data_IF_506531818370
#
_entry.id   IF_506531818370
#
_cell.length_a   1.000
_cell.length_b   1.000
_cell.length_c   1.000
_cell.angle_alpha   90.00
_cell.angle_beta   90.00
_cell.angle_gamma   90.00
#
_symmetry.space_group_name_H-M   'P 1'
#
loop_
_entity.id
_entity.type
_entity.pdbx_description
1 polymer ?
#
# COMPACT_ATOMS: atom_id res chain seq x y z
N UNK A 1 -40.97 14.32 -26.35
CA UNK A 1 -41.06 13.09 -26.35
C UNK A 1 -40.63 12.66 -24.77
N UNK A 2 -41.28 12.18 -23.86
CA UNK A 2 -40.65 11.64 -22.65
C UNK A 2 -40.35 10.65 -23.04
N UNK A 3 -38.71 10.43 -22.35
CA UNK A 3 -38.27 9.08 -22.62
C UNK A 3 -39.10 7.40 -21.90
N UNK A 4 -39.49 7.03 -22.51
CA UNK A 4 -40.16 5.67 -21.90
C UNK A 4 -38.98 4.53 -21.03
N UNK A 5 -40.15 4.32 -20.74
CA UNK A 5 -39.14 3.09 -19.08
C UNK A 5 -37.97 2.35 -19.40
N UNK A 6 -37.99 2.11 -21.02
CA UNK A 6 -37.30 1.45 -21.51
C UNK A 6 -35.42 2.42 -22.01
N UNK A 7 -35.79 3.55 -22.05
CA UNK A 7 -34.55 4.53 -22.26
C UNK A 7 -34.32 4.87 -21.14
N UNK A 8 -34.68 5.44 -19.97
CA UNK A 8 -34.81 5.34 -18.94
C UNK A 8 -34.05 4.16 -18.15
N UNK A 9 -34.01 2.75 -18.21
CA UNK A 9 -33.65 1.62 -17.88
C UNK A 9 -31.97 1.36 -18.29
N UNK A 10 -32.14 2.03 -19.89
CA UNK A 10 -30.79 1.75 -20.67
C UNK A 10 -29.75 3.03 -19.94
N UNK A 11 -30.49 4.17 -19.76
CA UNK A 11 -29.70 5.41 -18.95
C UNK A 11 -29.24 4.90 -17.86
N UNK A 12 -30.31 4.11 -16.89
CA UNK A 12 -29.51 3.83 -15.32
C UNK A 12 -28.22 2.69 -15.69
N UNK A 13 -28.53 1.26 -16.63
CA UNK A 13 -27.50 0.86 -16.30
C UNK A 13 -26.29 0.99 -17.26
N UNK A 14 -26.52 2.80 -18.20
CA UNK A 14 -25.16 3.10 -18.38
C UNK A 14 -24.30 4.15 -17.41
N UNK A 15 -25.01 4.08 -16.16
CA UNK A 15 -24.76 5.11 -14.67
C UNK A 15 -24.35 4.47 -14.30
N UNK A 16 -24.60 2.74 -13.78
CA UNK A 16 -24.37 1.98 -12.97
C UNK A 16 -22.62 1.29 -13.76
N UNK A 17 -22.53 0.86 -15.37
CA UNK A 17 -21.50 0.96 -15.99
C UNK A 17 -20.58 1.67 -15.59
N UNK A 18 -20.56 3.35 -15.72
CA UNK A 18 -19.65 3.67 -15.19
C UNK A 18 -19.16 4.09 -13.64
N UNK A 19 -20.26 4.07 -12.98
CA UNK A 19 -19.59 3.84 -11.27
C UNK A 19 -18.98 2.40 -10.87
N UNK A 20 -19.35 1.31 -11.36
CA UNK A 20 -18.40 0.29 -11.47
C UNK A 20 -16.94 0.94 -12.50
N UNK A 21 -17.10 1.06 -13.71
CA UNK A 21 -15.48 1.21 -14.03
C UNK A 21 -15.46 2.48 -12.96
N UNK A 22 -15.37 3.12 -12.90
CA UNK A 22 -14.85 4.17 -11.54
C UNK A 22 -14.05 3.89 -10.73
N UNK A 23 -14.97 2.95 -9.99
CA UNK A 23 -14.26 1.62 -8.63
C UNK A 23 -12.97 1.15 -9.28
N UNK A 24 -13.51 0.60 -10.05
CA UNK A 24 -12.15 -0.47 -11.11
C UNK A 24 -10.96 0.80 -11.31
N UNK A 25 -11.62 1.90 -11.78
CA UNK A 25 -10.02 2.85 -11.93
C UNK A 25 -9.12 3.23 -10.30
N UNK A 26 -10.54 3.40 -9.36
CA UNK A 26 -9.56 3.90 -7.96
C UNK A 26 -8.88 3.03 -7.86
N UNK A 27 -9.22 1.41 -7.24
CA UNK A 27 -8.68 0.36 -7.14
C UNK A 27 -7.13 0.14 -8.01
N UNK A 28 -7.05 0.30 -9.25
CA UNK A 28 -6.08 0.04 -9.79
C UNK A 28 -5.21 1.27 -9.66
N UNK A 29 -5.85 2.69 -9.61
CA UNK A 29 -4.67 3.72 -9.12
C UNK A 29 -4.56 3.56 -7.99
N UNK A 30 -5.16 2.73 -6.54
CA UNK A 30 -4.79 2.64 -5.48
C UNK A 30 -3.34 0.91 -5.83
N UNK A 31 -3.42 0.54 -6.65
CA UNK A 31 -3.06 -0.66 -7.20
C UNK A 31 -1.40 -0.38 -7.68
N UNK A 32 -1.54 0.65 -8.49
CA UNK A 32 -0.62 1.51 -9.16
C UNK A 32 0.51 2.32 -8.41
N UNK A 33 -0.75 3.06 -6.86
CA UNK A 33 0.08 3.59 -6.23
C UNK A 33 0.86 2.54 -5.13
N UNK A 34 1.96 1.96 -5.66
CA UNK A 34 3.11 1.30 -5.16
C UNK A 34 2.96 2.09 -3.20
N UNK A 35 3.00 1.01 -3.01
CA UNK A 35 3.03 1.49 -1.55
C UNK A 35 4.88 1.05 -1.08
N UNK A 36 5.45 1.95 -1.67
CA UNK A 36 6.82 2.13 -2.05
C UNK A 36 6.84 2.03 -0.31
N UNK A 37 7.42 0.53 0.07
CA UNK A 37 8.23 0.57 1.31
C UNK A 37 9.34 0.95 1.84
N UNK A 38 9.13 2.30 2.94
CA UNK A 38 9.98 2.60 3.55
C UNK A 38 11.70 2.07 2.79
N UNK A 39 11.45 0.69 3.67
CA UNK A 39 12.86 -0.27 2.82
C UNK A 39 12.30 -0.61 2.24
N UNK A 40 13.07 -1.92 1.68
CA UNK A 40 12.67 -2.98 0.51
C UNK A 40 13.62 -4.06 0.89
N UNK A 41 12.81 -4.61 1.89
CA UNK A 41 13.53 -6.03 2.64
C UNK A 41 13.21 -7.13 1.61
N UNK A 42 14.27 -7.91 1.28
CA UNK A 42 14.43 -9.34 0.86
C UNK A 42 13.50 -10.48 1.58
N UNK A 43 13.09 -11.42 0.97
CA UNK A 43 12.00 -12.42 1.53
C UNK A 43 12.48 -13.26 2.73
N UNK A 44 13.90 -13.56 2.74
CA UNK A 44 14.60 -14.20 3.39
C UNK A 44 14.79 -13.14 4.97
N UNK A 45 15.01 -12.24 4.82
CA UNK A 45 15.35 -11.24 5.51
C UNK A 45 13.48 -11.12 6.62
N UNK A 46 12.85 -10.58 5.42
CA UNK A 46 11.71 -10.53 6.22
C UNK A 46 10.77 -12.34 6.89
N UNK A 47 11.00 -13.13 6.16
CA UNK A 47 10.79 -14.44 7.06
C UNK A 47 11.28 -14.69 7.94
N UNK A 48 12.87 -14.17 8.74
CA UNK A 48 13.36 -14.30 9.47
C UNK A 48 12.40 -13.51 10.63
N UNK A 49 12.83 -12.27 10.05
CA UNK A 49 11.76 -11.33 11.33
C UNK A 49 10.97 -11.57 11.93
N UNK A 50 9.69 -12.27 10.83
CA UNK A 50 8.73 -12.55 11.38
C UNK A 50 8.90 -13.95 12.18
N UNK A 51 9.27 -15.12 11.84
CA UNK A 51 9.87 -16.00 12.75
C UNK A 51 10.69 -15.37 14.28
N UNK A 52 11.39 -14.51 14.13
CA UNK A 52 12.00 -13.72 15.58
C UNK A 52 10.95 -13.12 16.14
N UNK A 53 10.12 -12.40 15.51
CA UNK A 53 8.90 -11.45 16.41
C UNK A 53 8.15 -12.75 17.17
N UNK A 54 7.78 -13.50 16.18
CA UNK A 54 6.65 -14.89 16.96
C UNK A 54 7.69 -15.46 18.48
N UNK A 55 8.81 -15.77 18.26
CA UNK A 55 9.73 -16.09 19.25
C UNK A 55 10.04 -15.62 19.98
N UNK A 56 10.21 -14.10 20.39
CA UNK A 56 10.81 -13.03 21.02
C UNK A 56 10.14 -12.20 21.37
N UNK A 57 8.95 -11.68 21.08
CA UNK A 57 7.91 -10.67 21.22
C UNK A 57 8.54 -9.25 19.85
N UNK A 58 7.50 -9.17 19.32
CA UNK A 58 7.35 -7.55 18.36
C UNK A 58 8.23 -7.28 18.49
N UNK A 59 7.61 -6.45 20.18
CA UNK A 59 8.03 -5.23 20.07
C UNK A 59 9.70 -5.39 20.75
N UNK A 60 10.25 -6.41 21.08
CA UNK A 60 11.91 -6.56 20.85
C UNK A 60 12.60 -7.04 20.29
N UNK A 61 11.93 -7.42 18.88
CA UNK A 61 12.98 -6.98 17.57
C UNK A 61 12.70 -5.97 16.95
N UNK A 62 11.35 -5.13 17.23
CA UNK A 62 11.26 -4.07 16.65
C UNK A 62 12.80 -2.54 17.17
N UNK A 63 12.31 -2.88 18.27
CA UNK A 63 13.59 -2.30 19.25
C UNK A 63 14.97 -2.83 18.52
N UNK A 64 15.37 -3.77 18.29
CA UNK A 64 16.79 -4.38 17.75
C UNK A 64 16.97 -3.68 16.39
N UNK A 65 15.50 -4.10 15.33
CA UNK A 65 15.93 -3.39 14.20
C UNK A 65 16.23 -1.75 13.85
N UNK A 66 15.32 -1.48 14.84
CA UNK A 66 15.15 -0.17 14.52
C UNK A 66 16.66 0.40 15.21
N UNK A 67 17.35 -0.10 16.36
CA UNK A 67 18.23 0.52 17.04
C UNK A 67 19.56 0.13 15.89
N UNK A 68 19.45 -1.11 15.05
CA UNK A 68 20.50 -1.23 14.16
C UNK A 68 20.34 -0.53 13.19
N UNK A 69 19.39 -0.03 12.37
CA UNK A 69 18.86 0.97 11.31
C UNK A 69 19.22 2.45 11.46
N UNK A 70 19.19 2.75 12.86
CA UNK A 70 19.70 4.25 13.41
C UNK A 70 20.97 4.68 13.67
N UNK A 71 21.32 3.67 13.94
CA UNK A 71 23.13 3.01 14.44
C UNK A 71 23.89 3.48 13.00
N UNK A 72 23.27 2.33 11.75
CA UNK A 72 23.53 2.49 10.26
C UNK A 72 23.40 4.33 9.71
N UNK A 73 22.57 4.67 10.30
CA UNK A 73 21.99 6.12 9.23
C UNK A 73 22.84 7.01 10.11
N UNK A 74 23.13 6.97 11.23
CA UNK A 74 23.73 8.17 11.83
C UNK A 74 25.42 8.21 11.44
N UNK A 75 25.88 6.91 10.40
CA UNK A 75 27.04 7.66 9.61
C UNK A 75 27.28 8.06 8.37
N UNK A 76 25.57 8.50 8.23
CA UNK A 76 25.14 9.54 6.65
C UNK A 76 25.13 10.76 7.10
N UNK A 77 25.74 11.87 6.36
CA UNK A 77 24.97 13.17 6.69
C UNK A 77 23.95 13.19 6.00
N UNK A 78 22.79 13.03 7.28
CA UNK A 78 21.66 13.44 6.53
C UNK A 78 20.32 14.92 6.93
N UNK A 79 21.74 15.65 7.32
CA UNK A 79 21.26 16.73 7.40
C UNK A 79 21.42 18.16 5.94
N UNK A 80 21.74 17.58 4.95
CA UNK A 80 22.28 18.56 3.87
C UNK A 80 20.86 17.90 3.17
N UNK A 81 19.89 18.61 2.58
CA UNK A 81 19.02 18.70 1.68
C UNK A 81 20.13 19.03 0.33
N UNK A 82 19.97 18.59 -1.19
CA UNK A 82 20.42 18.74 -2.18
C UNK A 82 20.05 20.23 -2.28
#
# INVERSE_FOLDING_TARGET
MKANEKDYQKYSDAIDRIQEGNEAMIELFNELEKDNPVIELNEEVLKNITRAKEKYGEEVIDQKINSIIAEMLSWLDLNESP
#
